data_IF_693807269854
#
_entry.id   IF_693807269854
#
_cell.length_a   1.000
_cell.length_b   1.000
_cell.length_c   1.000
_cell.angle_alpha   90.00
_cell.angle_beta   90.00
_cell.angle_gamma   90.00
#
_symmetry.space_group_name_H-M   'P 1'
#
loop_
_entity.id
_entity.type
_entity.pdbx_description
1 polymer ?
#
# COMPACT_ATOMS: atom_id res chain seq x y z
N UNK A 1 -33.58 42.37 41.24
CA UNK A 1 -34.86 43.00 42.26
C UNK A 1 -34.70 42.81 43.91
N UNK A 2 -33.82 42.59 44.46
CA UNK A 2 -34.03 42.59 45.84
C UNK A 2 -33.15 43.88 46.77
N UNK A 3 -32.81 44.60 45.70
CA UNK A 3 -32.14 45.80 46.25
C UNK A 3 -32.74 47.17 46.54
N UNK A 4 -34.55 46.91 47.00
CA UNK A 4 -35.08 47.64 46.71
C UNK A 4 -35.68 47.57 48.42
N UNK A 5 -35.51 46.31 49.24
CA UNK A 5 -35.93 46.25 50.20
C UNK A 5 -34.84 45.97 51.67
N UNK A 6 -33.74 47.03 51.27
CA UNK A 6 -32.79 47.14 52.15
C UNK A 6 -31.97 46.07 52.88
N UNK A 7 -32.65 44.82 52.45
CA UNK A 7 -31.74 43.35 53.62
C UNK A 7 -30.00 43.19 52.95
N UNK A 8 -29.40 43.69 51.71
CA UNK A 8 -28.22 43.53 51.30
C UNK A 8 -27.64 44.41 50.88
N UNK A 9 -26.08 44.55 51.31
CA UNK A 9 -25.30 45.41 50.83
C UNK A 9 -24.77 45.81 49.65
N UNK A 10 -24.85 47.54 49.11
CA UNK A 10 -24.40 47.21 47.39
C UNK A 10 -23.16 46.34 46.95
N UNK A 11 -22.22 46.16 48.52
CA UNK A 11 -20.83 45.61 48.39
C UNK A 11 -21.20 44.00 47.92
N UNK A 12 -22.46 43.39 48.85
CA UNK A 12 -22.61 41.96 48.37
C UNK A 12 -22.92 41.84 47.00
N UNK A 13 -23.49 42.58 46.65
CA UNK A 13 -24.69 42.88 45.02
C UNK A 13 -23.23 42.76 43.95
N UNK A 14 -22.01 43.69 44.52
CA UNK A 14 -20.79 44.14 43.54
C UNK A 14 -20.06 42.80 43.39
N UNK A 15 -20.15 41.95 44.99
CA UNK A 15 -19.45 40.62 44.82
C UNK A 15 -19.92 39.73 43.69
N UNK A 16 -21.07 39.41 44.27
CA UNK A 16 -21.83 38.51 43.17
C UNK A 16 -21.97 38.85 42.08
N UNK A 17 -21.93 40.08 41.47
CA UNK A 17 -21.80 40.19 40.26
C UNK A 17 -20.15 40.09 39.60
N UNK A 18 -19.50 40.69 39.95
CA UNK A 18 -17.72 40.11 39.98
C UNK A 18 -17.69 38.50 39.67
N UNK A 19 -18.22 37.97 41.10
CA UNK A 19 -18.32 36.59 41.30
C UNK A 19 -19.03 35.81 39.71
N UNK A 20 -19.84 36.37 39.36
CA UNK A 20 -20.27 35.86 38.19
C UNK A 20 -19.73 36.07 36.82
N UNK A 21 -18.93 37.30 36.73
CA UNK A 21 -18.16 37.47 35.80
C UNK A 21 -16.90 36.70 35.47
N UNK A 22 -16.34 36.37 36.55
CA UNK A 22 -15.06 35.61 36.67
C UNK A 22 -15.86 33.88 36.60
N UNK A 23 -16.91 33.69 37.22
CA UNK A 23 -17.43 32.43 36.56
C UNK A 23 -17.92 32.49 34.69
N UNK A 24 -18.44 33.29 34.77
CA UNK A 24 -18.64 33.61 33.10
C UNK A 24 -17.10 33.79 32.35
N UNK A 25 -16.18 34.31 32.44
CA UNK A 25 -14.82 34.37 32.00
C UNK A 25 -13.96 32.84 32.00
N UNK A 26 -14.39 32.51 33.09
CA UNK A 26 -13.80 30.93 33.57
C UNK A 26 -14.14 29.81 32.61
N UNK A 27 -15.54 29.80 32.31
CA UNK A 27 -16.43 28.85 31.61
C UNK A 27 -15.71 29.60 30.14
N UNK A 28 -15.61 30.45 29.62
CA UNK A 28 -15.49 30.71 28.33
C UNK A 28 -13.98 30.33 28.14
N UNK A 29 -13.08 30.30 28.76
CA UNK A 29 -11.66 30.13 29.31
C UNK A 29 -11.51 28.28 29.17
N UNK A 30 -12.66 27.68 29.78
CA UNK A 30 -12.42 26.29 29.57
C UNK A 30 -13.42 25.99 28.27
N UNK A 31 -14.07 26.32 27.83
CA UNK A 31 -14.93 26.43 26.38
C UNK A 31 -13.64 26.40 25.41
N UNK A 32 -12.79 27.28 25.11
CA UNK A 32 -12.09 27.86 24.05
C UNK A 32 -10.64 26.66 24.42
N UNK A 33 -10.70 26.13 25.44
CA UNK A 33 -9.31 24.80 25.93
C UNK A 33 -9.90 23.52 25.41
N UNK A 34 -11.15 23.43 25.51
CA UNK A 34 -11.92 22.30 25.00
C UNK A 34 -12.07 22.06 23.00
N UNK A 35 -12.30 23.36 22.69
CA UNK A 35 -12.66 23.27 21.48
C UNK A 35 -10.94 23.40 20.82
N UNK A 36 -10.02 23.63 21.20
CA UNK A 36 -8.87 23.70 20.84
C UNK A 36 -8.09 22.13 21.04
N UNK A 37 -8.34 21.24 22.23
CA UNK A 37 -7.89 20.01 22.45
C UNK A 37 -8.92 18.98 20.78
N UNK A 38 -10.62 19.54 21.01
CA UNK A 38 -11.08 18.69 20.31
C UNK A 38 -10.11 18.81 18.59
N UNK A 39 -9.94 19.96 18.55
CA UNK A 39 -9.25 20.55 17.09
C UNK A 39 -7.70 19.78 16.59
N UNK A 40 -7.19 20.01 17.62
CA UNK A 40 -5.46 18.97 18.05
C UNK A 40 -6.17 17.24 17.99
N UNK A 41 -6.99 16.58 18.51
CA UNK A 41 -7.27 15.66 18.48
C UNK A 41 -7.47 15.25 16.73
N UNK A 42 -8.55 16.21 16.05
CA UNK A 42 -9.17 16.15 14.84
C UNK A 42 -7.79 16.11 13.78
N UNK A 43 -6.60 16.53 14.33
CA UNK A 43 -5.38 16.74 13.42
C UNK A 43 -4.48 15.30 13.65
N UNK A 44 -4.38 14.78 14.36
CA UNK A 44 -3.89 13.29 15.06
C UNK A 44 -4.95 12.28 14.37
N UNK A 45 -6.02 12.27 14.28
CA UNK A 45 -6.97 11.19 13.56
C UNK A 45 -6.98 11.70 11.73
N UNK A 46 -5.95 12.89 11.40
CA UNK A 46 -5.61 13.02 9.61
C UNK A 46 -4.47 12.52 9.75
N UNK A 47 -3.72 12.68 10.40
CA UNK A 47 -2.55 11.66 10.15
C UNK A 47 -2.39 10.57 10.63
N UNK A 48 -2.95 10.01 11.14
CA UNK A 48 -2.86 8.71 11.26
C UNK A 48 -3.49 8.01 9.88
N UNK A 49 -4.82 8.72 9.51
CA UNK A 49 -5.25 8.12 8.22
C UNK A 49 -4.20 8.01 7.24
N UNK A 50 -3.19 9.37 6.69
CA UNK A 50 -2.15 9.87 6.16
C UNK A 50 -1.35 8.53 6.11
N UNK A 51 -1.18 7.95 7.57
CA UNK A 51 0.06 6.79 7.70
C UNK A 51 -0.35 5.77 7.63
N UNK A 52 -1.21 5.64 7.62
CA UNK A 52 -1.74 4.18 6.55
C UNK A 52 -1.74 3.95 5.26
N UNK A 53 -1.87 5.04 4.62
CA UNK A 53 -1.85 5.13 3.29
C UNK A 53 -0.15 5.39 2.89
N UNK A 54 0.30 6.25 3.32
CA UNK A 54 2.04 5.85 3.40
C UNK A 54 2.87 4.56 3.52
N UNK A 55 2.18 4.21 4.17
CA UNK A 55 2.64 2.88 4.71
C UNK A 55 2.48 1.33 3.65
N UNK A 56 1.26 1.33 3.17
CA UNK A 56 0.66 0.97 1.76
C UNK A 56 1.64 1.36 0.29
N UNK A 57 1.59 2.76 0.82
CA UNK A 57 2.59 2.94 -1.04
C UNK A 57 3.92 2.61 -0.44
N UNK A 58 4.44 3.01 -0.13
CA UNK A 58 5.83 2.16 1.02
C UNK A 58 6.05 0.45 0.29
N UNK A 59 4.44 -0.20 1.13
CA UNK A 59 4.92 -1.52 0.36
C UNK A 59 4.79 -1.97 -0.85
N UNK A 60 4.08 -1.07 -1.58
CA UNK A 60 4.19 -1.48 -3.01
C UNK A 60 5.51 -1.14 -3.93
N UNK A 61 6.02 -0.01 -3.47
CA UNK A 61 7.35 0.17 -3.34
C UNK A 61 8.30 -1.12 -3.35
N UNK A 62 8.41 -1.18 -2.45
CA UNK A 62 9.26 -2.23 -2.25
C UNK A 62 8.84 -3.53 -2.87
N UNK A 63 7.22 -3.98 -3.22
CA UNK A 63 6.94 -4.56 -4.36
C UNK A 63 7.42 -5.02 -5.69
N UNK A 64 7.74 -3.72 -6.12
CA UNK A 64 8.09 -2.68 -7.55
C UNK A 64 9.54 -3.56 -7.48
N UNK A 65 10.36 -2.83 -6.62
CA UNK A 65 11.59 -3.24 -5.94
C UNK A 65 12.27 -4.43 -6.38
N UNK A 66 11.34 -5.66 -5.34
CA UNK A 66 11.23 -7.03 -6.08
C UNK A 66 11.13 -7.96 -7.33
N UNK A 67 10.33 -7.28 -7.62
CA UNK A 67 9.70 -7.16 -9.18
C UNK A 67 10.74 -6.50 -10.47
N UNK A 68 11.94 -5.99 -10.02
CA UNK A 68 13.01 -5.26 -10.59
C UNK A 68 13.60 -6.58 -10.61
N UNK A 69 13.76 -7.47 -10.21
CA UNK A 69 15.08 -8.75 -9.63
C UNK A 69 14.19 -10.16 -10.41
N UNK A 70 14.07 -10.51 -11.57
CA UNK A 70 13.70 -11.67 -11.92
C UNK A 70 14.20 -12.40 -11.91
N UNK A 71 14.04 -13.81 -11.50
CA UNK A 71 14.79 -15.10 -10.94
C UNK A 71 13.78 -16.22 -11.00
N UNK A 72 14.80 -16.96 -11.56
CA UNK A 72 14.19 -18.61 -12.55
C UNK A 72 13.16 -19.49 -11.83
N UNK A 73 12.11 -19.84 -11.70
CA UNK A 73 10.74 -20.44 -11.39
C UNK A 73 11.41 -21.90 -11.26
N UNK A 74 12.19 -22.39 -12.34
CA UNK A 74 12.79 -23.64 -12.17
C UNK A 74 14.07 -23.90 -12.69
N UNK A 75 15.08 -25.01 -12.84
CA UNK A 75 16.18 -25.38 -13.20
C UNK A 75 15.91 -25.54 -14.93
N UNK A 76 16.52 -24.76 -15.65
CA UNK A 76 16.37 -24.78 -17.19
C UNK A 76 17.42 -24.27 -17.88
N UNK A 77 17.41 -23.95 -19.08
CA UNK A 77 18.29 -23.38 -20.21
C UNK A 77 17.31 -22.39 -20.90
N UNK A 78 18.32 -20.90 -20.97
CA UNK A 78 17.65 -19.48 -21.70
C UNK A 78 17.92 -20.06 -22.94
N UNK A 79 16.84 -19.24 -23.71
CA UNK A 79 17.20 -19.47 -25.02
C UNK A 79 16.60 -17.92 -25.66
N UNK A 80 16.69 -17.76 -26.90
CA UNK A 80 16.35 -16.08 -27.27
C UNK A 80 16.55 -15.05 -26.38
N UNK A 81 17.40 -14.75 -25.73
CA UNK A 81 17.74 -13.52 -25.06
C UNK A 81 17.95 -12.10 -26.56
N UNK A 82 16.68 -11.49 -26.02
CA UNK A 82 17.09 -10.18 -27.16
C UNK A 82 17.11 -8.84 -26.81
N UNK A 83 17.84 -8.73 -25.16
CA UNK A 83 18.31 -7.59 -24.92
C UNK A 83 19.41 -7.56 -24.42
N UNK A 84 20.41 -6.40 -24.05
CA UNK A 84 21.56 -6.25 -24.05
C UNK A 84 21.19 -5.17 -22.78
N UNK A 85 22.54 -4.97 -22.18
CA UNK A 85 22.84 -4.34 -20.82
C UNK A 85 22.71 -2.78 -21.70
N UNK A 86 21.90 -2.28 -20.65
CA UNK A 86 21.15 -1.05 -21.00
C UNK A 86 20.06 -1.15 -21.74
N UNK A 87 19.56 -1.59 -22.23
CA UNK A 87 17.95 -1.57 -22.97
C UNK A 87 17.16 -1.90 -22.12
N UNK A 88 15.62 -0.85 -22.19
CA UNK A 88 14.78 -0.86 -21.67
C UNK A 88 14.05 -2.09 -21.60
N UNK A 89 13.57 -3.07 -20.77
CA UNK A 89 12.52 -3.86 -20.69
C UNK A 89 11.44 -3.51 -20.59
N UNK A 90 10.33 -3.58 -21.42
CA UNK A 90 8.55 -3.46 -21.58
C UNK A 90 7.67 -4.08 -21.53
N UNK A 91 7.10 -3.77 -20.59
CA UNK A 91 5.69 -5.28 -20.37
C UNK A 91 5.22 -5.61 -21.53
N UNK A 92 4.96 -7.03 -21.54
CA UNK A 92 4.12 -7.79 -22.79
C UNK A 92 5.14 -7.94 -23.48
N UNK A 93 6.30 -7.88 -23.98
CA UNK A 93 7.56 -7.72 -24.97
C UNK A 93 8.02 -8.99 -23.53
N UNK A 94 8.30 -10.10 -24.90
CA UNK A 94 9.23 -11.60 -24.55
C UNK A 94 10.59 -11.03 -24.21
N UNK A 95 11.71 -11.13 -23.27
CA UNK A 95 12.87 -10.77 -23.67
C UNK A 95 13.89 -11.81 -23.97
N UNK A 96 13.09 -13.05 -22.98
CA UNK A 96 13.73 -14.44 -22.93
C UNK A 96 13.17 -15.60 -23.01
N UNK A 97 13.99 -16.81 -23.49
CA UNK A 97 12.63 -17.91 -23.14
C UNK A 97 13.28 -19.28 -22.25
N UNK A 98 12.83 -19.39 -20.91
CA UNK A 98 12.90 -20.27 -20.30
C UNK A 98 12.75 -22.05 -20.43
N UNK A 99 13.51 -22.66 -20.76
CA UNK A 99 13.04 -24.48 -21.22
C UNK A 99 13.65 -25.07 -19.91
N UNK A 100 12.84 -25.88 -19.52
CA UNK A 100 12.28 -27.07 -18.66
C UNK A 100 13.62 -27.91 -19.35
N UNK A 101 14.70 -28.34 -18.48
CA UNK A 101 15.38 -29.36 -18.67
C UNK A 101 15.01 -30.74 -18.58
N UNK A 102 14.13 -30.93 -17.54
CA UNK A 102 13.32 -32.00 -16.96
C UNK A 102 13.03 -33.19 -18.14
N UNK A 103 11.85 -32.61 -18.92
CA UNK A 103 11.14 -33.24 -19.69
C UNK A 103 11.57 -32.91 -21.25
N UNK A 104 12.27 -33.98 -22.14
CA UNK A 104 12.59 -33.50 -23.48
C UNK A 104 11.58 -34.32 -24.65
N UNK A 105 11.22 -33.95 -25.27
CA UNK A 105 10.51 -34.31 -26.39
C UNK A 105 11.36 -33.91 -27.52
N UNK A 106 10.95 -35.39 -28.70
CA UNK A 106 11.68 -34.65 -30.27
C UNK A 106 10.28 -35.28 -31.14
N UNK A 107 10.56 -34.06 -31.54
CA UNK A 107 9.93 -33.98 -32.79
C UNK A 107 10.43 -34.27 -34.26
N UNK A 108 9.89 -35.77 -34.46
CA UNK A 108 10.36 -36.17 -36.32
C UNK A 108 9.23 -36.23 -37.23
N UNK A 109 9.83 -35.01 -38.24
CA UNK A 109 8.65 -35.19 -39.51
C UNK A 109 8.95 -36.21 -40.38
N UNK A 110 8.11 -36.96 -40.60
CA UNK A 110 8.12 -38.25 -41.58
C UNK A 110 7.66 -37.83 -42.54
N UNK A 111 7.91 -38.48 -43.80
CA UNK A 111 6.79 -38.55 -44.81
C UNK A 111 5.69 -39.33 -45.17
N UNK A 112 5.01 -39.16 -45.41
CA UNK A 112 3.84 -40.42 -45.45
C UNK A 112 4.31 -41.45 -46.04
N UNK A 113 5.04 -41.81 -46.55
CA UNK A 113 5.53 -42.92 -47.15
C UNK A 113 6.12 -43.72 -46.50
N UNK A 114 7.16 -43.12 -45.57
CA UNK A 114 7.68 -44.13 -44.41
C UNK A 114 7.52 -43.58 -43.04
N UNK A 115 6.00 -43.37 -42.90
CA UNK A 115 4.54 -43.71 -41.90
C UNK A 115 4.60 -45.07 -41.82
N UNK A 116 4.70 -46.00 -42.58
CA UNK A 116 3.75 -47.45 -42.83
C UNK A 116 4.71 -47.85 -42.08
N UNK A 117 5.81 -47.50 -41.83
CA UNK A 117 6.90 -48.55 -41.13
C UNK A 117 7.35 -48.19 -39.92
N UNK A 118 6.50 -47.17 -39.29
CA UNK A 118 6.73 -46.83 -37.95
C UNK A 118 5.56 -47.50 -36.92
N UNK A 119 6.02 -47.45 -35.94
CA UNK A 119 4.78 -48.18 -34.85
C UNK A 119 5.04 -47.50 -33.71
N UNK A 120 4.22 -47.52 -32.54
CA UNK A 120 4.37 -47.01 -31.81
C UNK A 120 5.49 -48.03 -30.73
N UNK A 121 6.09 -47.64 -30.06
CA UNK A 121 7.45 -48.03 -29.49
C UNK A 121 8.51 -49.01 -30.30
N UNK A 122 8.50 -48.21 -31.17
CA UNK A 122 9.85 -48.42 -32.33
C UNK A 122 11.03 -47.41 -31.31
N UNK A 123 12.10 -48.31 -31.11
CA UNK A 123 13.48 -47.47 -31.01
C UNK A 123 13.43 -46.98 -31.54
N UNK A 124 14.20 -45.17 -30.88
CA UNK A 124 15.00 -44.31 -31.93
C UNK A 124 16.30 -43.96 -31.85
N UNK A 125 17.17 -44.12 -32.32
CA UNK A 125 18.27 -43.39 -31.93
C UNK A 125 18.31 -41.98 -32.41
N UNK A 126 19.43 -41.14 -31.24
CA UNK A 126 19.45 -39.56 -31.70
C UNK A 126 20.97 -40.24 -31.54
N UNK A 127 21.61 -39.44 -33.05
CA UNK A 127 23.35 -39.46 -32.99
C UNK A 127 23.52 -37.98 -32.77
#
# INVERSE_FOLDING_TARGET
PLLKEGFVSAEDVDRARTAQRAAEADLNAVLLQAQSAASAVSGVDALVAQRAAVEADIALTKLHLEMATVRAPFDGRVISLKTSVGQFASAMRPIFTLIDTRHWYVIANFRETDLKNIRSGTPLSLI
#
